data_IF_097561448278
#
_entry.id   IF_097561448278
#
_cell.length_a   1.000
_cell.length_b   1.000
_cell.length_c   1.000
_cell.angle_alpha   90.00
_cell.angle_beta   90.00
_cell.angle_gamma   90.00
#
_symmetry.space_group_name_H-M   'P 1'
#
loop_
_entity.id
_entity.type
_entity.pdbx_description
1 polymer ?
#
# COMPACT_ATOMS: atom_id res chain seq x y z
N UNK A 1 -3.47 -0.20 -3.79
CA UNK A 1 -4.66 0.30 -5.26
C UNK A 1 -4.48 1.40 -5.37
N UNK A 2 -4.98 2.27 -6.33
CA UNK A 2 -5.68 3.17 -6.46
C UNK A 2 -6.94 3.41 -7.15
N UNK A 3 -7.96 3.63 -6.81
CA UNK A 3 -9.07 3.69 -7.43
C UNK A 3 -9.35 4.63 -9.11
N UNK A 4 -10.28 4.53 -9.81
CA UNK A 4 -10.34 5.54 -11.06
C UNK A 4 -10.79 7.04 -10.18
N UNK A 5 -11.09 6.98 -8.49
CA UNK A 5 -10.69 8.84 -8.22
C UNK A 5 -9.64 9.31 -7.80
N UNK A 6 -8.71 8.34 -7.70
CA UNK A 6 -7.28 8.63 -7.39
C UNK A 6 -7.49 8.27 -5.50
N UNK A 7 -8.40 7.30 -4.66
CA UNK A 7 -8.05 7.09 -3.94
C UNK A 7 -7.13 5.77 -3.55
N UNK A 8 -6.07 6.17 -2.46
CA UNK A 8 -5.13 5.18 -1.94
C UNK A 8 -5.82 4.09 -1.43
N UNK A 9 -5.68 3.02 -1.30
CA UNK A 9 -5.54 1.86 -0.72
C UNK A 9 -4.57 1.46 -0.09
N UNK A 10 -3.93 1.29 0.64
CA UNK A 10 -2.59 0.24 1.41
C UNK A 10 -2.93 -0.05 2.58
N UNK A 11 -3.53 -1.55 2.77
CA UNK A 11 -3.46 -2.26 4.15
C UNK A 11 -2.62 -3.79 3.84
N UNK A 12 -2.57 -4.31 5.49
CA UNK A 12 -1.83 -5.54 5.76
C UNK A 12 -3.13 -5.98 6.84
N UNK A 13 -3.83 -5.11 7.08
CA UNK A 13 -5.03 -5.53 7.94
C UNK A 13 -6.00 -5.96 6.84
N UNK A 14 -6.97 -6.45 7.89
CA UNK A 14 -8.21 -6.69 6.79
C UNK A 14 -9.34 -5.74 6.30
N UNK A 15 -9.28 -4.52 7.07
CA UNK A 15 -9.84 -3.73 6.86
C UNK A 15 -9.56 -3.09 5.41
N UNK A 16 -10.70 -2.76 4.69
CA UNK A 16 -10.15 -1.82 3.34
C UNK A 16 -10.61 -0.72 3.26
N UNK A 17 -9.64 0.49 4.39
CA UNK A 17 -10.34 1.68 4.27
C UNK A 17 -9.07 3.15 3.17
N UNK A 18 -9.57 3.58 2.56
CA UNK A 18 -9.08 4.91 2.21
C UNK A 18 -8.04 5.76 2.73
N UNK A 19 -6.58 5.47 2.73
CA UNK A 19 -5.65 5.63 3.36
C UNK A 19 -5.24 7.45 3.02
N UNK A 20 -5.56 7.52 1.57
CA UNK A 20 -5.00 9.30 0.49
C UNK A 20 -5.95 8.91 -0.23
N UNK A 21 -6.55 10.63 -0.72
CA UNK A 21 -7.53 10.56 -1.39
C UNK A 21 -6.36 12.14 -2.32
N UNK A 22 -7.25 11.87 -3.66
CA UNK A 22 -6.70 13.15 -4.20
C UNK A 22 -5.38 12.62 -5.29
N UNK A 23 -5.04 11.56 -5.51
CA UNK A 23 -3.39 10.71 -5.94
C UNK A 23 -3.71 11.59 -7.62
N UNK A 24 -2.87 12.35 -7.51
CA UNK A 24 -2.57 12.55 -9.51
C UNK A 24 -1.95 12.03 -10.42
N UNK A 25 -2.37 11.86 -11.46
CA UNK A 25 -1.40 11.03 -12.83
C UNK A 25 -0.34 11.69 -13.25
N UNK A 26 0.94 10.78 -13.31
CA UNK A 26 2.17 10.90 -14.06
C UNK A 26 3.07 12.05 -12.75
N UNK A 27 2.51 11.50 -11.65
CA UNK A 27 3.52 12.33 -10.39
C UNK A 27 4.30 10.86 -9.63
N UNK A 28 5.05 11.18 -9.01
CA UNK A 28 5.81 10.32 -8.48
C UNK A 28 5.62 10.60 -7.06
N UNK A 29 5.52 9.45 -6.40
CA UNK A 29 5.13 9.05 -4.76
C UNK A 29 6.05 8.00 -4.31
N UNK A 30 6.41 8.44 -3.28
CA UNK A 30 7.21 7.50 -2.26
C UNK A 30 6.09 6.82 -1.54
N UNK A 31 6.14 5.83 -1.36
CA UNK A 31 4.46 4.86 -0.68
C UNK A 31 5.61 4.03 0.26
N UNK A 32 5.10 4.05 1.43
CA UNK A 32 5.93 2.90 2.62
C UNK A 32 4.65 2.10 3.73
N UNK A 33 4.44 1.08 3.77
CA UNK A 33 3.85 0.14 4.68
C UNK A 33 4.76 -0.07 5.43
N UNK A 34 4.62 0.04 7.01
CA UNK A 34 5.15 -0.33 8.15
C UNK A 34 4.59 -1.28 8.92
N UNK A 35 4.96 -2.68 9.32
CA UNK A 35 3.55 -3.30 10.64
C UNK A 35 4.46 -3.33 11.40
N UNK A 36 4.24 -3.65 12.68
CA UNK A 36 4.46 -4.48 14.34
C UNK A 36 3.83 -5.51 14.42
N UNK A 37 4.14 -6.44 14.82
CA UNK A 37 3.93 -7.23 15.39
C UNK A 37 3.38 -7.86 16.73
N UNK A 38 3.87 -6.93 17.43
CA UNK A 38 3.90 -7.12 19.09
C UNK A 38 2.67 -6.08 19.44
N UNK A 39 3.07 -4.82 19.23
CA UNK A 39 1.68 -3.71 18.76
C UNK A 39 0.11 -4.20 18.20
N UNK A 40 0.37 -4.97 16.97
CA UNK A 40 -0.28 -4.92 15.84
C UNK A 40 -0.35 -3.70 15.50
N UNK A 41 0.36 -2.62 15.39
CA UNK A 41 -0.09 -1.57 14.61
C UNK A 41 0.53 -1.30 13.10
N UNK A 42 -0.03 -0.96 12.05
CA UNK A 42 0.18 -0.56 10.53
C UNK A 42 0.46 1.06 10.52
N UNK A 43 1.54 1.38 10.03
CA UNK A 43 1.56 2.58 9.81
C UNK A 43 2.16 2.61 7.61
N UNK A 44 1.32 4.14 7.48
CA UNK A 44 1.30 4.12 6.32
C UNK A 44 1.97 5.72 6.05
N UNK A 45 2.47 5.82 5.13
CA UNK A 45 3.49 6.98 4.45
C UNK A 45 3.35 7.48 3.07
N UNK A 46 3.13 8.25 3.12
CA UNK A 46 2.94 8.83 1.81
C UNK A 46 4.16 10.22 1.00
N UNK A 47 5.36 10.30 0.53
CA UNK A 47 5.91 11.41 0.37
C UNK A 47 6.63 11.63 1.99
N UNK A 48 6.77 10.74 2.46
CA UNK A 48 7.66 10.93 3.97
C UNK A 48 6.72 11.23 4.91
N UNK A 49 5.52 11.38 4.95
CA UNK A 49 4.64 11.70 5.57
C UNK A 49 3.51 10.63 6.21
N UNK A 50 3.90 10.42 7.66
CA UNK A 50 2.55 9.22 8.13
C UNK A 50 1.30 9.58 7.61
N UNK A 51 0.69 9.19 6.82
CA UNK A 51 -1.12 9.38 6.39
C UNK A 51 -1.76 8.50 7.25
N UNK A 52 -1.51 7.14 7.82
CA UNK A 52 -2.58 6.70 8.27
C UNK A 52 -1.72 5.35 9.63
N UNK A 53 -1.88 5.65 10.51
CA UNK A 53 -2.01 4.75 11.70
C UNK A 53 -2.92 3.64 12.56
N UNK A 54 -2.85 3.03 12.11
CA UNK A 54 -4.20 1.40 12.65
C UNK A 54 -3.72 0.94 13.14
N UNK A 55 -4.56 -0.09 14.22
CA UNK A 55 -3.95 -1.41 15.01
C UNK A 55 -4.92 -2.49 14.47
N UNK A 56 -4.75 -3.22 14.42
CA UNK A 56 -5.49 -4.82 13.94
C UNK A 56 -4.43 -5.89 13.99
N UNK A 57 -4.86 -7.21 13.74
CA UNK A 57 -4.74 -8.23 13.21
C UNK A 57 -4.33 -7.99 11.69
N UNK A 58 -3.09 -8.42 11.13
CA UNK A 58 -2.80 -8.67 10.06
C UNK A 58 -3.93 -9.96 9.41
N UNK A 59 -4.58 -9.71 8.20
CA UNK A 59 -5.09 -10.30 7.41
C UNK A 59 -4.48 -11.98 7.83
N UNK A 60 -5.88 -12.74 7.84
CA UNK A 60 -5.65 -13.96 8.47
C UNK A 60 -4.56 -14.86 6.78
N UNK A 61 -5.02 -14.45 5.70
CA UNK A 61 -4.53 -15.20 4.58
C UNK A 61 -2.83 -14.61 4.69
N UNK A 62 -2.52 -13.67 5.09
CA UNK A 62 -1.26 -13.54 4.84
C UNK A 62 -0.16 -14.77 5.32
N UNK A 63 -0.63 -15.68 6.16
CA UNK A 63 0.33 -16.35 6.94
C UNK A 63 0.55 -17.66 5.48
N UNK A 64 -0.37 -17.62 4.54
CA UNK A 64 -0.60 -18.31 3.37
C UNK A 64 0.11 -18.21 2.11
N UNK A 65 0.50 -16.63 2.31
CA UNK A 65 1.26 -16.10 0.89
C UNK A 65 2.58 -16.49 0.90
N UNK A 66 3.29 -17.36 0.19
CA UNK A 66 4.17 -17.63 -0.21
C UNK A 66 5.33 -16.63 -1.10
N UNK A 67 4.69 -16.04 -2.58
CA UNK A 67 4.92 -15.01 -3.02
C UNK A 67 4.46 -13.72 -3.16
N UNK A 68 4.84 -12.70 -3.69
CA UNK A 68 4.76 -11.48 -3.97
C UNK A 68 4.57 -10.81 -5.08
N UNK A 69 3.44 -10.42 -5.71
CA UNK A 69 3.10 -10.11 -6.91
C UNK A 69 3.24 -8.47 -7.06
N UNK A 70 3.90 -7.81 -8.00
CA UNK A 70 4.21 -6.55 -8.27
C UNK A 70 4.02 -6.35 -9.61
N UNK A 71 2.63 -5.35 -9.94
CA UNK A 71 2.50 -4.53 -11.13
C UNK A 71 1.13 -5.50 -11.61
N UNK A 72 0.44 -6.53 -10.28
CA UNK A 72 -1.10 -7.09 -10.68
C UNK A 72 -1.49 -7.32 -9.58
N UNK A 73 -2.93 -7.09 -9.75
CA UNK A 73 -3.65 -7.27 -8.46
C UNK A 73 -4.90 -8.21 -8.97
N UNK A 74 -5.77 -8.83 -8.03
CA UNK A 74 -7.27 -9.02 -8.45
C UNK A 74 -7.92 -8.70 -7.32
N UNK A 75 -9.08 -8.16 -8.15
CA UNK A 75 -10.11 -7.66 -7.46
C UNK A 75 -11.50 -8.22 -7.23
N UNK A 76 -11.66 -8.95 -5.99
CA UNK A 76 -13.03 -9.39 -5.75
C UNK A 76 -14.43 -8.67 -5.28
N UNK A 77 -14.12 -7.43 -5.58
CA UNK A 77 -15.46 -6.87 -5.03
C UNK A 77 -15.58 -5.72 -6.39
N UNK A 78 -16.63 -5.75 -6.73
CA UNK A 78 -17.11 -4.20 -7.74
C UNK A 78 -17.39 -2.88 -7.51
N UNK A 79 -17.23 -2.90 -5.74
CA UNK A 79 -17.94 -1.83 -4.55
C UNK A 79 -16.29 -0.70 -4.57
N UNK A 80 -15.37 -1.05 -5.24
CA UNK A 80 -13.95 -0.37 -5.41
C UNK A 80 -13.47 0.69 -6.23
N UNK A 81 -14.81 1.54 -7.30
CA UNK A 81 -14.94 2.28 -7.85
C UNK A 81 -13.67 1.91 -8.89
N UNK A 82 -13.36 0.63 -9.23
CA UNK A 82 -12.56 0.12 -10.14
C UNK A 82 -12.68 0.38 -11.95
N UNK A 83 -11.94 0.70 -12.35
CA UNK A 83 -11.25 1.47 -13.61
C UNK A 83 -12.09 0.59 -14.78
N UNK A 84 -13.28 -0.42 -14.68
CA UNK A 84 -14.50 -1.31 -15.14
C UNK A 84 -15.67 -1.33 -14.04
N UNK A 85 -16.31 -0.71 -14.23
CA UNK A 85 -17.56 -0.68 -13.41
C UNK A 85 -18.18 -2.32 -13.53
N UNK A 86 -18.64 -3.12 -12.39
CA UNK A 86 -19.12 -4.84 -12.20
C UNK A 86 -18.17 -5.34 -12.87
N UNK A 87 -16.61 -5.26 -12.85
CA UNK A 87 -15.38 -6.14 -13.26
C UNK A 87 -14.98 -6.75 -12.02
N UNK A 88 -15.48 -7.94 -11.93
CA UNK A 88 -14.54 -8.06 -10.77
C UNK A 88 -13.12 -8.85 -12.18
N UNK A 89 -12.03 -9.22 -11.16
CA UNK A 89 -10.82 -10.00 -11.47
C UNK A 89 -9.34 -9.33 -11.57
N UNK A 90 -8.69 -9.74 -12.83
CA UNK A 90 -7.16 -9.24 -12.55
C UNK A 90 -6.94 -7.57 -13.51
N UNK A 91 -6.36 -6.99 -12.70
CA UNK A 91 -6.22 -5.71 -13.13
C UNK A 91 -4.50 -5.76 -13.19
N UNK A 92 -4.00 -5.03 -14.04
CA UNK A 92 -2.13 -4.72 -14.26
C UNK A 92 -2.30 -3.19 -13.73
N UNK A 93 -1.34 -2.97 -13.18
CA UNK A 93 -0.53 -1.43 -12.54
C UNK A 93 0.23 -1.01 -14.15
N UNK A 94 -0.45 -0.13 -14.49
CA UNK A 94 -0.18 1.37 -15.59
C UNK A 94 0.31 2.43 -15.14
N UNK A 95 1.44 2.22 -14.69
CA UNK A 95 2.51 3.54 -14.45
C UNK A 95 4.01 2.61 -14.18
N UNK A 96 5.01 3.22 -13.52
CA UNK A 96 6.23 3.36 -13.16
C UNK A 96 6.45 2.85 -11.98
N UNK A 97 6.96 1.64 -11.51
CA UNK A 97 7.87 1.16 -10.26
C UNK A 97 8.94 1.60 -9.86
N UNK A 98 9.74 1.78 -9.21
CA UNK A 98 10.96 2.10 -9.40
C UNK A 98 11.47 2.09 -7.34
N UNK A 99 12.59 1.37 -7.29
CA UNK A 99 13.17 0.92 -5.96
C UNK A 99 12.55 0.40 -4.95
N UNK A 100 11.75 -0.83 -5.29
CA UNK A 100 10.81 -1.26 -4.58
C UNK A 100 11.57 -3.14 -3.77
N UNK A 101 11.39 -2.18 -2.27
CA UNK A 101 12.41 -2.84 -1.09
C UNK A 101 11.35 -3.64 -0.24
N UNK A 102 11.94 -4.72 0.73
CA UNK A 102 10.91 -5.34 1.22
C UNK A 102 12.00 -5.70 2.92
N UNK A 103 11.31 -5.02 3.99
CA UNK A 103 12.20 -5.36 4.74
C UNK A 103 11.69 -6.52 6.35
N UNK A 104 12.90 -7.12 7.14
CA UNK A 104 12.12 -7.63 8.32
C UNK A 104 12.29 -6.25 9.46
N UNK A 105 10.77 -6.17 9.87
CA UNK A 105 10.42 -5.38 11.12
C UNK A 105 9.75 -4.09 10.76
N UNK A 106 9.55 -2.72 11.68
CA UNK A 106 9.26 -2.43 11.56
C UNK A 106 9.94 -1.12 10.92
N UNK A 107 9.87 0.03 10.01
CA UNK A 107 10.41 1.32 9.66
C UNK A 107 9.72 2.14 10.46
N UNK A 108 11.16 2.79 11.13
CA UNK A 108 10.85 4.54 11.92
C UNK A 108 10.36 5.32 10.81
N UNK A 109 9.91 6.31 11.41
CA UNK A 109 9.46 7.82 10.29
C UNK A 109 10.95 8.61 9.90
N UNK A 110 11.77 8.31 10.78
CA UNK A 110 13.78 8.67 10.41
C UNK A 110 14.01 7.88 9.09
N UNK A 111 13.96 6.22 9.03
CA UNK A 111 13.97 5.49 8.26
C UNK A 111 13.34 5.78 6.69
N UNK A 112 11.82 5.95 6.73
CA UNK A 112 11.01 6.67 6.17
C UNK A 112 11.50 7.80 4.69
N UNK A 113 12.04 8.48 5.71
CA UNK A 113 12.09 10.14 5.71
C UNK A 113 13.83 9.74 4.62
N UNK A 114 14.75 8.99 5.09
CA UNK A 114 16.01 8.63 4.15
C UNK A 114 15.73 7.96 2.92
N UNK A 115 14.36 6.66 2.72
CA UNK A 115 14.17 6.24 2.09
C UNK A 115 13.61 7.09 1.01
N UNK A 116 12.93 7.74 1.40
CA UNK A 116 12.04 9.02 0.03
C UNK A 116 12.91 9.99 -0.58
N UNK A 117 14.03 10.35 -0.10
CA UNK A 117 15.10 10.54 -0.47
C UNK A 117 15.77 10.13 -1.40
N UNK A 118 15.81 8.67 -1.84
CA UNK A 118 17.00 7.81 -2.22
C UNK A 118 17.62 7.14 -1.24
N UNK A 119 17.67 7.48 -0.58
CA UNK A 119 18.97 6.65 0.72
C UNK A 119 18.35 5.20 0.94
N UNK A 120 19.90 4.80 1.69
CA UNK A 120 19.36 3.34 2.31
C UNK A 120 19.39 3.11 3.65
N UNK A 121 18.96 2.07 3.89
CA UNK A 121 19.09 2.06 5.82
C UNK A 121 19.19 0.12 5.70
#
# INVERSE_FOLDING_TARGET
>A
MVSSKGELYCSVLSDKQVVANNLEANRWYHLALSYENDSKTQKVYLDSKEISSMVGPRHREWHSLTYVQVGTGCVTSDTLDCPYPGRTGWYGFHGVIDAFRVWRGKLSQEDVNVLATGGEI
#
